data_IF_641714431238
#
_entry.id   IF_641714431238
#
_cell.length_a   1.000
_cell.length_b   1.000
_cell.length_c   1.000
_cell.angle_alpha   90.00
_cell.angle_beta   90.00
_cell.angle_gamma   90.00
#
_symmetry.space_group_name_H-M   'P 1'
#
loop_
_entity.id
_entity.type
_entity.pdbx_description
1 polymer ?
#
# COMPACT_ATOMS: atom_id res chain seq x y z
N UNK A 1 -28.61 34.01 -42.37
CA UNK A 1 -29.62 33.65 -41.13
C UNK A 1 -28.19 33.81 -39.91
N UNK A 2 -28.10 34.82 -39.95
CA UNK A 2 -26.81 34.23 -39.09
C UNK A 2 -26.78 33.67 -37.26
N UNK A 3 -26.12 33.29 -37.17
CA UNK A 3 -26.08 32.08 -35.79
C UNK A 3 -25.09 33.21 -34.97
N UNK A 4 -26.98 33.51 -33.59
CA UNK A 4 -26.27 33.96 -32.39
C UNK A 4 -24.98 33.14 -31.60
N UNK A 5 -24.19 33.90 -31.17
CA UNK A 5 -23.65 34.70 -30.32
C UNK A 5 -24.18 34.84 -29.04
N UNK A 6 -23.26 34.19 -28.03
CA UNK A 6 -22.81 34.73 -26.39
C UNK A 6 -23.85 33.92 -25.38
N UNK A 7 -23.46 33.09 -25.22
CA UNK A 7 -23.02 32.69 -23.34
C UNK A 7 -22.92 34.15 -22.81
N UNK A 8 -22.81 34.71 -21.59
CA UNK A 8 -23.17 33.66 -20.10
C UNK A 8 -24.43 34.31 -19.46
N UNK A 9 -24.96 33.38 -18.54
CA UNK A 9 -25.40 33.81 -17.59
C UNK A 9 -25.60 32.87 -15.91
N UNK A 10 -24.53 33.75 -15.14
CA UNK A 10 -23.84 33.21 -13.95
C UNK A 10 -24.65 33.91 -13.13
N UNK A 11 -24.65 33.21 -12.12
CA UNK A 11 -25.75 33.31 -10.40
C UNK A 11 -27.35 33.25 -10.45
N UNK A 12 -27.37 32.61 -9.95
CA UNK A 12 -28.00 33.21 -8.31
C UNK A 12 -27.80 31.41 -7.26
N UNK A 13 -27.54 32.04 -6.19
CA UNK A 13 -27.17 30.71 -4.83
C UNK A 13 -29.06 30.19 -5.01
N UNK A 14 -28.65 28.84 -3.96
CA UNK A 14 -29.31 28.33 -3.40
C UNK A 14 -28.71 27.40 -2.13
N UNK A 15 -28.24 27.86 -1.04
CA UNK A 15 -28.10 27.21 -0.07
C UNK A 15 -28.97 26.12 0.26
N UNK A 16 -28.67 24.52 0.18
CA UNK A 16 -29.34 23.96 1.71
C UNK A 16 -28.48 22.74 2.34
N UNK A 17 -28.25 22.98 3.19
CA UNK A 17 -27.78 21.43 4.16
C UNK A 17 -27.26 20.31 3.41
N UNK A 18 -26.06 20.04 4.64
CA UNK A 18 -25.83 19.08 5.10
C UNK A 18 -24.90 17.70 4.42
N UNK A 19 -23.15 17.85 5.03
CA UNK A 19 -22.80 16.63 4.92
C UNK A 19 -20.90 16.63 5.15
N UNK A 20 -20.55 16.90 6.29
CA UNK A 20 -19.36 16.46 6.36
C UNK A 20 -18.45 14.78 6.18
N UNK A 21 -17.54 14.72 5.44
CA UNK A 21 -16.69 13.46 4.92
C UNK A 21 -16.27 13.48 3.94
N UNK A 22 -14.58 14.10 4.65
CA UNK A 22 -13.58 13.25 4.95
C UNK A 22 -13.98 12.11 4.68
N UNK A 23 -13.22 11.53 3.89
CA UNK A 23 -12.55 10.18 3.51
C UNK A 23 -11.18 10.32 3.58
N UNK A 24 -10.77 10.31 4.91
CA UNK A 24 -9.51 10.39 5.07
C UNK A 24 -10.07 9.32 6.05
N UNK A 25 -9.32 7.91 5.31
CA UNK A 25 -9.61 6.48 5.96
C UNK A 25 -9.16 5.46 4.55
N UNK A 26 -8.23 4.59 4.95
CA UNK A 26 -7.46 4.08 5.83
C UNK A 26 -5.68 4.09 6.00
N UNK A 27 -5.69 4.65 7.35
CA UNK A 27 -4.77 4.55 7.99
C UNK A 27 -4.55 2.74 8.14
N UNK A 28 -3.99 1.90 7.41
CA UNK A 28 -3.71 0.48 8.13
C UNK A 28 -2.23 0.50 8.09
N UNK A 29 -1.75 0.89 9.48
CA UNK A 29 -0.61 -0.08 10.37
C UNK A 29 0.70 0.36 9.68
N UNK A 30 0.65 1.50 10.73
CA UNK A 30 2.30 1.34 11.13
C UNK A 30 2.46 0.11 11.28
N UNK A 31 2.75 -0.72 11.34
CA UNK A 31 3.70 -2.18 11.89
C UNK A 31 5.25 -2.32 11.12
N UNK A 32 6.18 -1.51 11.28
CA UNK A 32 7.53 -2.31 11.25
C UNK A 32 8.68 -0.86 10.83
N UNK A 33 8.04 0.37 11.26
CA UNK A 33 9.50 0.94 11.39
C UNK A 33 10.42 0.38 12.51
N UNK A 34 11.33 -0.26 12.37
CA UNK A 34 13.00 -0.46 13.14
C UNK A 34 13.20 -1.73 12.70
N UNK A 35 13.16 -2.44 12.34
CA UNK A 35 14.15 -3.83 12.34
C UNK A 35 13.96 -4.13 10.07
N UNK A 36 14.66 -3.72 9.74
CA UNK A 36 15.14 -3.88 8.47
C UNK A 36 16.48 -4.72 9.01
N UNK A 37 16.24 -5.55 9.23
CA UNK A 37 17.15 -6.66 9.60
C UNK A 37 17.93 -7.16 8.40
N UNK A 38 19.07 -7.34 8.97
CA UNK A 38 20.65 -6.79 8.02
C UNK A 38 19.91 -8.18 6.44
N UNK A 39 20.29 -6.85 5.25
CA UNK A 39 19.62 -7.70 4.32
C UNK A 39 20.90 -8.04 3.08
N UNK A 40 22.34 -8.28 3.79
CA UNK A 40 23.45 -8.35 2.94
C UNK A 40 23.45 -10.29 2.88
N UNK A 41 23.44 -10.20 1.56
CA UNK A 41 23.43 -11.56 0.67
C UNK A 41 21.84 -12.54 0.90
N UNK A 42 21.13 -11.30 0.81
CA UNK A 42 19.21 -11.53 0.47
C UNK A 42 19.45 -10.78 -0.61
N UNK A 43 18.44 -11.23 -1.68
CA UNK A 43 17.63 -10.66 -3.15
C UNK A 43 16.89 -10.10 -2.03
N UNK A 44 17.09 -8.31 -2.67
CA UNK A 44 15.47 -7.27 -2.15
C UNK A 44 14.21 -7.51 -2.70
N UNK A 45 14.54 -8.47 -4.11
CA UNK A 45 13.21 -9.01 -4.89
C UNK A 45 12.59 -10.40 -4.11
N UNK A 46 13.48 -11.16 -3.64
CA UNK A 46 12.71 -12.04 -2.56
C UNK A 46 12.04 -11.49 -1.65
N UNK A 47 12.91 -10.65 -1.15
CA UNK A 47 11.94 -9.82 0.16
C UNK A 47 10.74 -9.46 0.05
N UNK A 48 10.93 -8.78 -1.31
CA UNK A 48 9.34 -8.44 -1.16
C UNK A 48 8.69 -8.97 -1.74
N UNK A 49 8.91 -10.52 -2.43
CA UNK A 49 7.83 -11.30 -3.02
C UNK A 49 6.96 -12.26 -1.32
N UNK A 50 8.17 -12.55 -0.68
CA UNK A 50 7.84 -12.62 0.63
C UNK A 50 6.80 -11.92 1.40
N UNK A 51 7.25 -10.77 1.68
CA UNK A 51 6.39 -9.84 2.17
C UNK A 51 5.12 -9.67 1.77
N UNK A 52 4.71 -9.48 0.10
CA UNK A 52 3.61 -9.55 -0.75
C UNK A 52 2.69 -11.09 -0.34
N UNK A 53 3.39 -12.10 -0.41
CA UNK A 53 3.04 -13.46 -0.67
C UNK A 53 2.53 -13.70 0.60
N UNK A 54 2.91 -13.52 1.88
CA UNK A 54 2.92 -13.71 3.43
C UNK A 54 2.28 -12.77 4.11
N UNK A 55 2.16 -11.33 3.79
CA UNK A 55 1.76 -10.95 4.18
C UNK A 55 2.72 -10.15 6.25
N UNK A 56 4.10 -10.32 5.67
CA UNK A 56 4.38 -10.01 6.63
C UNK A 56 5.91 -8.91 6.82
N UNK A 57 6.51 -8.48 7.81
CA UNK A 57 7.06 -7.55 7.43
C UNK A 57 8.83 -7.52 6.98
N UNK A 58 9.16 -6.52 6.57
CA UNK A 58 10.59 -6.64 6.24
C UNK A 58 11.49 -7.39 6.87
N UNK A 59 11.90 -7.04 7.89
CA UNK A 59 13.25 -8.04 8.87
C UNK A 59 12.38 -9.30 8.60
N UNK A 60 10.51 -9.89 8.81
CA UNK A 60 10.31 -11.36 8.67
C UNK A 60 10.73 -12.09 7.60
N UNK A 61 10.65 -11.07 6.50
CA UNK A 61 10.69 -11.89 5.25
C UNK A 61 12.45 -12.26 5.20
N UNK A 62 13.24 -11.69 5.64
CA UNK A 62 14.53 -11.08 5.57
C UNK A 62 15.37 -12.40 6.21
N UNK A 63 14.60 -12.46 7.56
CA UNK A 63 14.85 -14.11 8.83
C UNK A 63 14.57 -15.29 8.28
N UNK A 64 13.58 -15.37 7.67
CA UNK A 64 13.01 -16.15 6.71
C UNK A 64 13.38 -16.88 5.25
N UNK A 65 13.84 -15.98 4.71
CA UNK A 65 14.91 -15.91 3.83
C UNK A 65 16.42 -16.16 4.03
N UNK A 66 16.69 -15.77 5.09
CA UNK A 66 18.09 -16.50 5.47
C UNK A 66 17.85 -18.10 6.31
N UNK A 67 17.07 -18.12 7.00
CA UNK A 67 16.54 -19.36 7.56
C UNK A 67 16.44 -21.05 6.56
N UNK A 68 15.98 -19.76 5.29
CA UNK A 68 15.58 -21.29 4.14
C UNK A 68 17.18 -20.95 3.28
N UNK A 69 18.11 -20.16 3.24
CA UNK A 69 19.80 -20.60 2.83
C UNK A 69 18.95 -19.51 1.38
N UNK A 70 18.10 -18.52 1.57
CA UNK A 70 17.89 -18.00 0.45
C UNK A 70 16.76 -18.79 -0.60
N UNK A 71 15.92 -20.13 -0.29
CA UNK A 71 14.88 -19.92 -0.74
C UNK A 71 13.46 -20.15 -1.10
N UNK A 72 13.32 -19.29 -1.72
CA UNK A 72 11.96 -17.94 -1.26
C UNK A 72 11.17 -18.87 -1.32
N UNK A 73 10.55 -20.15 -1.79
CA UNK A 73 9.50 -21.05 -1.93
C UNK A 73 9.34 -21.42 -0.54
N UNK A 74 10.39 -21.99 0.31
CA UNK A 74 10.87 -22.57 1.69
C UNK A 74 10.03 -21.25 2.18
N UNK A 75 10.97 -20.26 2.46
CA UNK A 75 10.12 -18.96 2.94
C UNK A 75 8.86 -18.90 2.77
N UNK A 76 8.47 -18.50 1.67
CA UNK A 76 6.98 -18.24 1.92
C UNK A 76 6.15 -19.41 2.47
N UNK A 77 6.10 -20.64 2.20
CA UNK A 77 5.73 -21.70 2.79
C UNK A 77 5.57 -21.64 3.92
N UNK A 78 7.10 -21.64 4.88
CA UNK A 78 6.92 -21.18 5.85
C UNK A 78 6.14 -20.34 6.81
N UNK A 79 6.24 -19.05 6.13
CA UNK A 79 5.52 -17.94 6.84
C UNK A 79 3.88 -17.77 6.47
N UNK A 80 3.34 -18.27 5.31
CA UNK A 80 2.21 -18.84 5.33
C UNK A 80 1.23 -20.10 5.74
N UNK A 81 1.87 -20.79 6.29
CA UNK A 81 1.66 -21.56 6.64
C UNK A 81 1.40 -21.88 8.40
N UNK A 82 1.34 -20.27 8.73
CA UNK A 82 1.11 -20.21 10.25
C UNK A 82 -0.38 -20.30 10.25
#
# INVERSE_FOLDING_TARGET
MAQQFAMPSGADYGADTGGPSAVVEEEEEEEGAGEDGDETGVEPKDIELVMTQANVSRGRAVKALKASGGDIVSAIMELTMT
#
